data_IF_963524405283
#
_entry.id   IF_963524405283
#
_cell.length_a   1.000
_cell.length_b   1.000
_cell.length_c   1.000
_cell.angle_alpha   90.00
_cell.angle_beta   90.00
_cell.angle_gamma   90.00
#
_symmetry.space_group_name_H-M   'P 1'
#
loop_
_entity.id
_entity.type
_entity.pdbx_description
1 polymer ?
#
# COMPACT_ATOMS: atom_id res chain seq x y z
N UNK A 1 -10.79 -1.17 13.10
CA UNK A 1 -10.65 -2.19 12.74
C UNK A 1 -9.63 -3.21 12.17
N UNK A 2 -9.39 -4.86 12.54
CA UNK A 2 -8.14 -4.95 11.76
C UNK A 2 -9.01 -6.06 10.55
N UNK A 3 -8.33 -6.09 9.46
CA UNK A 3 -8.52 -6.94 8.84
C UNK A 3 -7.32 -7.90 7.85
N UNK A 4 -7.57 -9.38 8.09
CA UNK A 4 -6.76 -9.96 7.60
C UNK A 4 -6.85 -10.22 5.91
N UNK A 5 -5.63 -9.95 4.79
CA UNK A 5 -5.77 -10.10 4.03
C UNK A 5 -4.84 -11.36 3.20
N UNK A 6 -5.21 -12.25 1.90
CA UNK A 6 -4.49 -12.88 1.78
C UNK A 6 -3.55 -12.86 0.18
N UNK A 7 -4.17 -11.42 -0.05
CA UNK A 7 -3.37 -11.01 -1.30
C UNK A 7 -2.68 -9.38 -1.29
N UNK A 8 -1.71 -8.75 -1.75
CA UNK A 8 -1.30 -7.95 -2.24
C UNK A 8 -1.90 -6.58 -1.71
N UNK A 9 -2.82 -6.69 -2.62
CA UNK A 9 -3.96 -5.26 -2.62
C UNK A 9 -4.84 -5.84 -1.81
N UNK A 10 -4.85 -4.77 -0.68
CA UNK A 10 -5.92 -5.00 0.60
C UNK A 10 -7.31 -5.37 1.03
N UNK A 11 -7.95 -4.83 -0.59
CA UNK A 11 -8.86 -4.95 -1.03
C UNK A 11 -9.32 -5.77 -1.88
N UNK A 12 -8.40 -6.80 -2.54
CA UNK A 12 -8.97 -7.66 -2.75
C UNK A 12 -9.04 -8.99 -2.15
N UNK A 13 -10.41 -9.75 -1.83
CA UNK A 13 -11.13 -10.67 -1.68
C UNK A 13 -10.94 -10.47 0.17
N UNK A 14 -11.62 -9.18 0.38
CA UNK A 14 -11.40 -8.73 2.46
C UNK A 14 -12.91 -7.29 1.92
N UNK A 15 -13.03 -7.46 3.61
CA UNK A 15 -13.86 -6.52 3.56
C UNK A 15 -13.76 -4.92 3.72
N UNK A 16 -11.93 -5.08 3.22
CA UNK A 16 -11.88 -3.60 3.80
C UNK A 16 -12.57 -2.15 3.22
N UNK A 17 -12.88 -2.00 1.97
CA UNK A 17 -13.70 -1.21 1.03
C UNK A 17 -14.90 -1.09 2.01
N UNK A 18 -15.64 -2.14 2.14
CA UNK A 18 -17.39 -2.41 2.96
C UNK A 18 -17.03 -1.61 4.30
N UNK A 19 -16.08 -2.14 5.14
CA UNK A 19 -15.68 -1.15 6.63
C UNK A 19 -15.28 0.42 5.50
N UNK A 20 -14.63 0.67 5.33
CA UNK A 20 -14.53 2.14 4.71
C UNK A 20 -15.58 2.73 4.23
N UNK A 21 -16.55 2.66 3.49
CA UNK A 21 -17.91 2.73 3.49
C UNK A 21 -18.98 3.19 4.49
N UNK A 22 -18.82 2.13 4.93
CA UNK A 22 -19.59 1.83 6.45
C UNK A 22 -19.23 2.57 7.62
N UNK A 23 -18.44 3.13 7.51
CA UNK A 23 -17.44 4.59 8.01
C UNK A 23 -17.70 5.50 7.29
N UNK A 24 -18.11 5.89 6.56
CA UNK A 24 -17.96 7.25 5.83
C UNK A 24 -17.03 7.98 5.66
N UNK A 25 -15.71 6.76 5.22
CA UNK A 25 -14.37 7.59 5.45
C UNK A 25 -14.00 8.26 4.55
N UNK A 26 -13.50 9.58 4.24
CA UNK A 26 -13.70 10.49 2.56
C UNK A 26 -12.49 10.19 3.19
N UNK A 27 -10.92 10.21 3.59
CA UNK A 27 -9.58 10.64 2.66
C UNK A 27 -8.83 9.29 3.91
N UNK A 28 -7.92 8.45 2.93
CA UNK A 28 -6.98 7.61 4.09
C UNK A 28 -5.63 8.21 3.94
N UNK A 29 -5.15 7.73 4.99
CA UNK A 29 -3.27 7.61 5.10
C UNK A 29 -2.90 6.57 5.39
N UNK A 30 -1.94 6.33 4.41
CA UNK A 30 -1.59 5.02 4.14
C UNK A 30 -0.26 4.64 5.08
N UNK A 31 0.47 4.33 6.14
CA UNK A 31 1.69 3.37 6.61
C UNK A 31 1.65 2.27 6.49
N UNK A 32 2.74 1.87 6.33
CA UNK A 32 3.55 0.28 6.94
C UNK A 32 4.30 -0.30 5.97
N UNK A 33 4.34 -1.84 5.47
CA UNK A 33 5.09 -2.71 5.02
C UNK A 33 4.67 -3.26 3.78
N UNK A 34 5.04 -3.68 2.31
CA UNK A 34 6.04 -3.29 2.01
C UNK A 34 5.66 -2.12 0.82
N UNK A 35 6.65 -1.11 0.84
CA UNK A 35 6.43 0.05 0.12
C UNK A 35 6.36 -0.22 -1.63
N UNK A 36 6.75 -1.13 -1.89
CA UNK A 36 7.02 -1.09 -3.33
C UNK A 36 6.45 -2.92 -3.37
N UNK A 37 5.40 -3.21 -2.85
CA UNK A 37 4.55 -4.33 -2.80
C UNK A 37 2.96 -3.83 -2.28
N UNK A 38 3.12 -4.03 -1.09
CA UNK A 38 1.48 -3.82 -0.34
C UNK A 38 1.19 -2.56 -0.78
N UNK A 39 2.01 -1.75 0.07
CA UNK A 39 1.69 0.13 0.21
C UNK A 39 1.55 0.57 -1.45
N UNK A 40 1.98 0.18 -2.66
CA UNK A 40 1.88 0.49 -3.65
C UNK A 40 0.51 0.09 -4.12
N UNK A 41 0.39 -1.22 -4.24
CA UNK A 41 -0.84 -1.73 -4.54
C UNK A 41 -2.19 -1.89 -3.72
N UNK A 42 -2.25 -0.79 -2.28
CA UNK A 42 -3.46 -0.65 -1.98
C UNK A 42 -3.38 1.19 -1.83
N UNK A 43 -1.98 1.67 -2.07
CA UNK A 43 -2.57 3.08 -2.57
C UNK A 43 -2.81 3.67 -3.88
N UNK A 44 -2.72 2.61 -4.78
CA UNK A 44 -3.32 2.83 -6.32
C UNK A 44 -4.75 2.54 -6.43
N UNK A 45 -5.24 0.94 -5.65
CA UNK A 45 -6.36 0.68 -5.70
C UNK A 45 -7.44 1.53 -4.99
N UNK A 46 -7.08 2.23 -3.90
CA UNK A 46 -7.83 3.47 -3.35
C UNK A 46 -7.50 4.47 -3.96
N UNK A 47 -6.77 4.85 -4.47
CA UNK A 47 -6.84 6.30 -5.45
C UNK A 47 -7.78 6.11 -6.75
N UNK A 48 -7.91 4.95 -7.13
CA UNK A 48 -8.66 4.22 -8.21
C UNK A 48 -10.35 3.92 -7.78
N UNK A 49 -10.23 4.16 -6.63
CA UNK A 49 -11.35 4.00 -6.16
C UNK A 49 -11.98 5.13 -5.96
N UNK A 50 -11.55 6.26 -5.91
CA UNK A 50 -11.80 7.84 -5.63
C UNK A 50 -11.84 8.01 -4.41
N UNK A 51 -10.96 7.57 -3.43
CA UNK A 51 -10.69 7.96 -2.21
C UNK A 51 -9.60 8.80 -2.30
N UNK A 52 -9.24 10.31 -1.78
CA UNK A 52 -7.99 10.59 -1.73
C UNK A 52 -7.15 10.34 -0.78
N UNK A 53 -5.72 10.20 -0.58
CA UNK A 53 -5.06 8.93 -0.41
C UNK A 53 -3.53 9.72 -0.32
N UNK A 54 -3.23 9.87 1.13
CA UNK A 54 -1.77 10.58 1.77
C UNK A 54 -0.78 9.49 2.08
N UNK A 55 0.05 9.32 1.44
CA UNK A 55 1.20 8.42 1.74
C UNK A 55 1.95 8.86 2.78
N UNK A 56 2.54 8.55 4.16
CA UNK A 56 3.34 9.01 4.72
C UNK A 56 4.23 8.71 4.36
N UNK A 57 5.93 9.01 3.86
CA UNK A 57 6.65 7.87 2.96
C UNK A 57 8.13 7.61 4.29
N UNK A 58 7.96 8.56 5.12
CA UNK A 58 9.18 8.22 6.14
C UNK A 58 8.53 7.13 7.39
N UNK A 59 7.30 6.45 7.31
CA UNK A 59 6.00 5.27 8.03
C UNK A 59 6.09 4.45 6.87
N UNK A 60 7.01 4.20 5.56
CA UNK A 60 6.92 2.96 4.92
C UNK A 60 8.10 2.31 5.02
N UNK A 61 8.43 1.46 4.72
CA UNK A 61 10.01 0.22 5.04
C UNK A 61 9.58 -0.49 3.52
N UNK A 62 10.45 -0.68 2.56
CA UNK A 62 10.94 -1.94 2.33
C UNK A 62 12.31 -2.79 2.04
N UNK A 63 12.69 -3.64 1.48
CA UNK A 63 13.76 -4.08 1.15
C UNK A 63 14.54 -3.79 -0.08
N UNK A 64 16.06 -4.31 -0.06
CA UNK A 64 16.69 -4.68 -1.21
C UNK A 64 16.26 -5.45 -2.54
N UNK A 65 15.73 -5.28 -3.58
CA UNK A 65 15.61 -6.05 -4.63
C UNK A 65 16.66 -6.69 -5.30
N UNK A 66 16.34 -7.72 -6.31
CA UNK A 66 17.36 -8.58 -7.03
C UNK A 66 16.94 -8.98 -8.34
N UNK A 67 16.46 -8.43 -9.47
CA UNK A 67 16.37 -8.48 -10.91
C UNK A 67 17.25 -8.88 -12.13
N UNK A 68 17.46 -10.04 -12.74
CA UNK A 68 18.64 -9.81 -13.77
C UNK A 68 19.81 -9.76 -13.41
N UNK A 69 19.86 -10.04 -12.31
CA UNK A 69 21.50 -9.96 -11.65
C UNK A 69 21.91 -8.23 -11.53
N UNK A 70 21.02 -7.54 -11.20
CA UNK A 70 20.96 -6.09 -10.86
C UNK A 70 20.04 -6.19 -9.67
N UNK A 71 20.91 -5.45 -8.54
CA UNK A 71 20.54 -5.12 -6.99
C UNK A 71 19.76 -3.99 -6.84
N UNK A 72 18.91 -3.48 -6.34
CA UNK A 72 18.19 -2.47 -6.51
C UNK A 72 18.30 -1.83 -4.53
N UNK A 73 18.91 -1.44 -3.61
CA UNK A 73 19.10 -1.05 -2.66
C UNK A 73 17.66 -0.48 -2.14
N UNK A 74 17.31 -0.92 -1.11
CA UNK A 74 16.21 -0.66 -0.05
C UNK A 74 15.91 0.79 -0.23
N UNK A 75 16.40 1.94 0.11
CA UNK A 75 16.37 3.36 -0.10
C UNK A 75 16.10 3.61 -1.77
N UNK A 76 16.70 3.36 -3.01
CA UNK A 76 16.11 3.33 -3.85
C UNK A 76 15.51 2.71 -4.49
N UNK A 77 15.01 1.18 -4.14
CA UNK A 77 13.40 0.80 -4.15
C UNK A 77 12.59 1.41 -3.86
N UNK A 78 12.31 2.30 -2.48
CA UNK A 78 11.72 2.98 -1.67
C UNK A 78 11.29 4.32 -2.36
N UNK A 79 12.31 5.03 -2.37
CA UNK A 79 12.68 6.67 -3.66
C UNK A 79 11.69 6.39 -4.90
N UNK A 80 11.64 5.36 -5.62
CA UNK A 80 10.94 5.09 -6.47
C UNK A 80 9.28 4.55 -6.98
N UNK A 81 8.66 4.62 -5.70
CA UNK A 81 7.40 3.73 -5.07
C UNK A 81 6.59 5.12 -5.15
#
# INVERSE_FOLDING_TARGET
PVITKNHINAFRDTDLKTQLDTFDIEDIVVIGAMSHMCIDAVVRAAADMGYPVTVLHDACATLDLTFGGVTVPAAQTHAAI
#
